data_IF_645314453509
#
_entry.id   IF_645314453509
#
_cell.length_a   1.000
_cell.length_b   1.000
_cell.length_c   1.000
_cell.angle_alpha   90.00
_cell.angle_beta   90.00
_cell.angle_gamma   90.00
#
_symmetry.space_group_name_H-M   'P 1'
#
loop_
_entity.id
_entity.type
_entity.pdbx_description
1 polymer ?
#
# COMPACT_ATOMS: atom_id res chain seq x y z
N UNK A 1 -39.90 22.50 16.22
CA UNK A 1 -39.42 22.81 17.44
C UNK A 1 -38.75 21.88 17.24
N UNK A 2 -37.90 20.89 17.21
CA UNK A 2 -37.24 19.39 17.75
C UNK A 2 -35.71 19.37 17.89
N UNK A 3 -35.10 20.25 16.97
CA UNK A 3 -33.40 20.17 17.09
C UNK A 3 -32.69 20.86 17.87
N UNK A 4 -33.10 21.58 18.78
CA UNK A 4 -32.19 22.26 19.65
C UNK A 4 -31.66 21.55 21.32
N UNK A 5 -32.34 20.01 20.99
CA UNK A 5 -32.62 19.91 22.46
C UNK A 5 -31.16 18.17 22.57
N UNK A 6 -31.34 17.84 21.31
CA UNK A 6 -29.76 16.55 20.79
C UNK A 6 -28.38 17.16 20.80
N UNK A 7 -28.35 17.82 19.81
CA UNK A 7 -26.49 19.30 20.09
C UNK A 7 -26.44 19.12 21.46
N UNK A 8 -27.10 19.58 22.18
CA UNK A 8 -26.61 20.01 23.32
C UNK A 8 -26.22 18.79 24.24
N UNK A 9 -26.62 17.52 23.93
CA UNK A 9 -26.88 16.35 24.76
C UNK A 9 -25.00 15.82 24.49
N UNK A 10 -24.97 16.05 23.47
CA UNK A 10 -23.52 15.61 22.64
C UNK A 10 -22.81 16.36 22.84
N UNK A 11 -23.00 17.54 23.12
CA UNK A 11 -21.40 18.85 23.48
C UNK A 11 -20.79 18.37 24.69
N UNK A 12 -22.17 17.85 25.49
CA UNK A 12 -21.80 17.75 27.15
C UNK A 12 -20.90 15.91 27.44
N UNK A 13 -21.71 14.96 26.63
CA UNK A 13 -21.03 13.77 27.23
C UNK A 13 -19.34 14.08 26.10
N UNK A 14 -18.94 14.87 25.18
CA UNK A 14 -17.90 15.10 24.74
C UNK A 14 -16.53 15.98 25.80
N UNK A 15 -17.40 17.00 26.42
CA UNK A 15 -16.67 17.65 27.40
C UNK A 15 -16.47 17.02 28.73
N UNK A 16 -16.66 15.78 28.86
CA UNK A 16 -17.16 14.93 29.99
C UNK A 16 -15.39 13.60 29.67
N UNK A 17 -15.71 13.34 28.23
CA UNK A 17 -14.52 12.68 28.09
C UNK A 17 -13.49 13.00 28.22
N UNK A 18 -13.58 14.26 27.73
CA UNK A 18 -11.90 15.07 27.25
C UNK A 18 -11.13 15.45 28.95
N UNK A 19 -12.24 16.05 29.66
CA UNK A 19 -12.11 15.92 31.17
C UNK A 19 -11.43 15.01 31.68
N UNK A 20 -12.55 13.87 31.28
CA UNK A 20 -11.80 12.63 32.02
C UNK A 20 -10.58 12.09 31.57
N UNK A 21 -10.00 12.15 30.35
CA UNK A 21 -9.10 12.11 30.19
C UNK A 21 -7.58 12.79 30.36
N UNK A 22 -7.93 13.95 30.31
CA UNK A 22 -7.29 15.06 30.77
C UNK A 22 -6.42 14.82 32.66
N UNK A 23 -7.43 14.02 33.51
CA UNK A 23 -7.64 13.70 34.50
C UNK A 23 -6.65 12.57 34.99
N UNK A 24 -7.23 10.89 34.06
CA UNK A 24 -6.18 10.28 33.88
C UNK A 24 -4.50 10.76 33.23
N UNK A 25 -4.26 11.83 32.42
CA UNK A 25 -3.09 12.45 31.97
C UNK A 25 -2.50 13.16 33.06
N UNK A 26 -2.94 13.57 34.00
CA UNK A 26 -2.35 14.58 34.99
C UNK A 26 -2.20 13.40 36.37
N UNK A 27 -2.91 12.60 36.21
CA UNK A 27 -2.88 11.28 37.69
C UNK A 27 -1.36 10.34 37.21
N UNK A 28 -1.07 10.36 36.19
CA UNK A 28 -0.08 9.39 36.18
C UNK A 28 1.43 10.53 36.17
N UNK A 29 1.33 12.04 36.98
CA UNK A 29 2.81 12.81 37.01
C UNK A 29 2.76 13.02 38.41
N UNK A 30 1.94 12.94 39.40
CA UNK A 30 1.96 13.44 40.70
C UNK A 30 2.75 12.13 41.61
N UNK A 31 4.25 12.64 41.72
CA UNK A 31 4.95 11.48 42.58
C UNK A 31 4.54 11.21 43.87
N UNK A 32 4.47 10.17 44.20
CA UNK A 32 4.63 9.57 45.60
C UNK A 32 5.66 9.49 46.65
N UNK A 33 5.87 10.85 47.28
CA UNK A 33 7.17 10.88 48.04
C UNK A 33 6.41 10.53 49.38
N UNK A 34 6.55 9.56 50.11
CA UNK A 34 6.88 9.24 52.21
C UNK A 34 8.02 8.95 52.13
N UNK A 35 8.91 9.14 53.04
CA UNK A 35 10.02 8.39 53.73
C UNK A 35 9.70 7.63 54.46
N UNK A 36 11.05 6.63 55.32
CA UNK A 36 11.80 6.03 55.51
C UNK A 36 11.77 4.99 56.55
N UNK A 37 12.24 3.64 57.30
CA UNK A 37 12.29 2.99 57.63
C UNK A 37 11.30 1.74 57.47
N UNK A 38 12.25 0.86 56.68
CA UNK A 38 12.66 -0.48 57.81
C UNK A 38 12.92 -1.76 57.06
N UNK A 39 13.96 -1.92 56.85
CA UNK A 39 14.82 -3.36 57.19
C UNK A 39 14.14 -4.58 56.36
N UNK A 40 14.93 -5.26 55.70
CA UNK A 40 15.85 -6.37 55.12
C UNK A 40 15.76 -7.42 54.49
N UNK A 41 16.10 -7.96 53.58
CA UNK A 41 16.20 -9.05 53.04
C UNK A 41 15.15 -9.32 51.57
N UNK A 42 16.13 -8.28 50.71
CA UNK A 42 15.63 -9.04 48.98
C UNK A 42 16.45 -8.90 48.61
N UNK A 43 17.30 -10.12 47.96
CA UNK A 43 18.58 -10.32 47.50
C UNK A 43 18.53 -9.52 46.22
N UNK A 44 19.65 -9.23 45.96
CA UNK A 44 20.07 -8.25 44.35
C UNK A 44 20.33 -9.18 43.61
N UNK A 45 19.23 -9.43 42.34
CA UNK A 45 19.22 -10.06 41.25
C UNK A 45 20.23 -8.69 40.97
N UNK A 46 21.63 -8.66 40.70
CA UNK A 46 22.39 -7.88 39.54
C UNK A 46 20.85 -8.04 37.78
N UNK A 47 20.24 -7.35 38.12
CA UNK A 47 20.25 -6.55 36.53
C UNK A 47 21.42 -6.06 36.19
N UNK A 48 22.43 -6.95 35.49
CA UNK A 48 23.43 -7.08 34.64
C UNK A 48 22.32 -5.98 33.59
N UNK A 49 23.11 -4.75 33.50
CA UNK A 49 22.69 -3.90 32.00
C UNK A 49 22.76 -4.95 30.91
N UNK A 50 21.63 -4.86 30.69
CA UNK A 50 20.97 -5.44 29.03
C UNK A 50 22.59 -4.77 28.46
N UNK A 51 23.09 -4.83 28.08
CA UNK A 51 24.31 -4.39 26.81
C UNK A 51 23.87 -4.38 26.00
N UNK A 52 22.73 -3.74 24.88
CA UNK A 52 22.83 -3.41 23.71
C UNK A 52 23.67 -4.36 23.17
N UNK A 53 23.83 -5.89 22.06
CA UNK A 53 24.64 -6.05 21.52
C UNK A 53 24.59 -4.90 20.36
N UNK A 54 26.15 -4.71 20.54
CA UNK A 54 26.32 -3.75 19.10
C UNK A 54 26.13 -4.62 18.26
N UNK A 55 25.08 -4.15 17.58
CA UNK A 55 24.31 -4.94 16.17
C UNK A 55 25.52 -4.90 15.07
N UNK A 56 26.66 -6.01 14.54
CA UNK A 56 27.03 -6.00 13.77
C UNK A 56 26.89 -5.23 12.59
N UNK A 57 27.80 -5.37 11.52
CA UNK A 57 27.72 -4.31 10.49
C UNK A 57 27.06 -4.47 9.33
N UNK A 58 26.58 -6.03 9.41
CA UNK A 58 25.81 -7.02 8.74
C UNK A 58 24.61 -7.20 8.90
N UNK A 59 24.51 -6.74 10.11
CA UNK A 59 22.93 -6.76 11.29
C UNK A 59 22.12 -5.33 10.56
N UNK A 60 22.97 -4.31 10.40
CA UNK A 60 22.84 -2.87 10.88
C UNK A 60 22.20 -2.55 8.96
N UNK A 61 22.92 -3.36 7.92
CA UNK A 61 22.76 -3.67 6.80
C UNK A 61 21.11 -4.53 6.22
N UNK A 62 21.22 -4.83 6.84
CA UNK A 62 20.04 -5.96 6.52
C UNK A 62 19.07 -5.45 7.36
N UNK A 63 18.81 -5.09 8.25
CA UNK A 63 17.67 -4.23 8.41
C UNK A 63 17.31 -3.12 8.50
N UNK A 64 18.34 -2.54 7.21
CA UNK A 64 18.06 -1.78 5.56
C UNK A 64 17.39 -1.87 4.89
N UNK A 65 18.33 -3.27 4.46
CA UNK A 65 17.93 -4.05 2.89
C UNK A 65 16.19 -4.77 3.11
N UNK A 66 16.01 -5.16 4.27
CA UNK A 66 14.51 -5.77 4.26
C UNK A 66 13.50 -4.86 3.90
N UNK A 67 13.28 -3.63 4.82
CA UNK A 67 12.00 -2.64 4.20
C UNK A 67 12.23 -2.57 2.77
N UNK A 68 13.24 -2.44 2.31
CA UNK A 68 13.62 -1.90 0.65
C UNK A 68 13.37 -3.25 0.01
N UNK A 69 13.66 -4.33 0.41
CA UNK A 69 13.24 -5.83 -0.55
C UNK A 69 11.52 -5.61 -0.56
N UNK A 70 11.18 -5.36 0.45
CA UNK A 70 9.53 -5.35 0.62
C UNK A 70 9.04 -4.23 -0.05
N UNK A 71 9.50 -3.25 -0.10
CA UNK A 71 8.58 -2.25 -1.17
C UNK A 71 8.42 -3.15 -2.65
N UNK A 72 10.18 -3.04 -3.34
CA UNK A 72 10.22 -2.97 -4.25
C UNK A 72 9.74 -4.15 -4.80
N UNK A 73 9.54 -5.22 -4.35
CA UNK A 73 8.84 -6.37 -4.42
C UNK A 73 7.61 -6.35 -4.31
N UNK A 74 6.97 -5.99 -3.35
CA UNK A 74 5.49 -5.59 -3.56
C UNK A 74 5.20 -4.42 -3.85
N UNK A 75 5.67 -3.33 -4.74
CA UNK A 75 5.05 -2.62 -5.84
C UNK A 75 5.31 -3.26 -7.64
N UNK A 76 6.10 -4.08 -7.57
CA UNK A 76 6.12 -5.24 -9.13
C UNK A 76 4.96 -6.11 -8.87
N UNK A 77 4.82 -6.77 -7.64
CA UNK A 77 4.05 -7.73 -7.62
C UNK A 77 2.53 -6.99 -8.16
N UNK A 78 2.28 -6.31 -7.60
CA UNK A 78 1.24 -4.99 -7.73
C UNK A 78 1.27 -4.84 -9.14
N UNK A 79 1.71 -4.34 -9.57
CA UNK A 79 1.84 -3.86 -11.43
C UNK A 79 1.60 -4.90 -11.96
N UNK A 80 1.91 -6.10 -11.60
CA UNK A 80 1.73 -7.19 -12.41
C UNK A 80 -0.30 -7.72 -12.09
N UNK A 81 -0.25 -7.94 -10.83
CA UNK A 81 -1.37 -8.31 -10.79
C UNK A 81 -2.57 -6.86 -11.31
N UNK A 82 -2.09 -6.02 -11.23
CA UNK A 82 -3.17 -4.90 -11.94
C UNK A 82 -2.76 -5.27 -13.23
N UNK A 83 -1.71 -5.66 -13.93
CA UNK A 83 -1.97 -5.97 -15.74
C UNK A 83 -2.87 -6.87 -15.88
N UNK A 84 -3.20 -8.36 -15.11
CA UNK A 84 -3.72 -9.29 -15.09
C UNK A 84 -5.03 -8.91 -15.02
N UNK A 85 -5.59 -7.89 -13.67
CA UNK A 85 -6.80 -7.47 -13.97
C UNK A 85 -7.14 -6.42 -15.12
N UNK A 86 -6.32 -5.43 -15.58
CA UNK A 86 -6.66 -5.07 -16.73
C UNK A 86 -7.07 -5.74 -17.77
N UNK A 87 -6.30 -6.92 -18.04
CA UNK A 87 -6.50 -8.16 -19.24
C UNK A 87 -8.00 -8.77 -19.02
N UNK A 88 -7.99 -9.17 -17.98
CA UNK A 88 -8.96 -9.81 -17.22
C UNK A 88 -10.74 -8.96 -17.54
N UNK A 89 -10.59 -7.62 -17.62
CA UNK A 89 -11.48 -6.63 -17.64
C UNK A 89 -11.59 -6.43 -19.06
N UNK A 90 -11.04 -6.44 -20.00
CA UNK A 90 -10.57 -6.19 -21.03
C UNK A 90 -11.40 -7.43 -21.92
N UNK A 91 -11.00 -8.68 -21.24
CA UNK A 91 -11.53 -9.42 -22.11
C UNK A 91 -13.22 -9.55 -21.71
N UNK A 92 -13.42 -9.37 -20.07
CA UNK A 92 -14.98 -9.70 -20.09
C UNK A 92 -15.90 -8.47 -20.37
N UNK A 93 -15.06 -7.68 -20.76
CA UNK A 93 -15.84 -6.42 -22.02
C UNK A 93 -15.56 -7.47 -23.32
N UNK A 94 -15.32 -7.97 -23.81
CA UNK A 94 -15.28 -8.37 -25.55
C UNK A 94 -16.42 -9.46 -25.38
N UNK A 95 -16.18 -10.40 -24.26
CA UNK A 95 -17.31 -11.53 -24.07
C UNK A 95 -18.51 -10.82 -24.17
N UNK A 96 -18.64 -9.81 -23.36
CA UNK A 96 -20.36 -9.18 -23.26
C UNK A 96 -20.59 -8.91 -24.71
N UNK A 97 -19.96 -8.04 -25.29
CA UNK A 97 -20.03 -7.17 -27.05
C UNK A 97 -20.32 -8.28 -27.75
N UNK A 98 -19.82 -9.56 -27.72
CA UNK A 98 -19.23 -10.59 -28.74
C UNK A 98 -20.56 -11.52 -28.54
N UNK A 99 -20.93 -11.83 -27.57
CA UNK A 99 -22.40 -12.76 -27.36
C UNK A 99 -22.93 -13.00 -25.94
N UNK A 100 -22.75 -11.89 -25.09
CA UNK A 100 -23.70 -11.33 -24.01
C UNK A 100 -23.68 -12.67 -23.11
N UNK A 101 -21.98 -13.68 -22.75
CA UNK A 101 -22.15 -14.43 -21.66
C UNK A 101 -20.45 -14.91 -21.51
N UNK A 102 -21.01 -14.53 -20.77
CA UNK A 102 -19.21 -14.18 -19.59
C UNK A 102 -18.63 -15.89 -18.95
N UNK A 103 -17.29 -15.98 -19.64
CA UNK A 103 -16.94 -17.35 -19.19
C UNK A 103 -16.46 -17.00 -17.88
N UNK A 104 -17.33 -18.48 -16.67
CA UNK A 104 -17.23 -17.74 -15.39
C UNK A 104 -15.59 -17.82 -15.33
N UNK A 105 -14.44 -18.80 -16.00
CA UNK A 105 -12.78 -19.01 -15.58
C UNK A 105 -12.18 -17.58 -15.57
N UNK A 106 -12.72 -16.69 -16.95
CA UNK A 106 -12.48 -15.38 -16.45
C UNK A 106 -12.37 -14.05 -15.51
N UNK A 107 -13.86 -14.27 -15.48
CA UNK A 107 -14.67 -13.86 -14.56
C UNK A 107 -13.72 -13.73 -12.64
N UNK A 108 -13.69 -15.72 -12.86
CA UNK A 108 -12.75 -16.19 -11.64
C UNK A 108 -11.42 -15.18 -11.47
N UNK A 109 -11.30 -15.48 -12.46
CA UNK A 109 -9.45 -14.91 -12.39
C UNK A 109 -9.58 -13.30 -12.47
N UNK A 110 -10.19 -12.54 -13.35
CA UNK A 110 -10.57 -11.08 -12.52
C UNK A 110 -10.54 -10.97 -10.94
N UNK A 111 -11.66 -11.34 -10.16
CA UNK A 111 -12.12 -11.63 -8.67
C UNK A 111 -10.68 -12.04 -7.92
N UNK A 112 -9.44 -13.47 -8.62
CA UNK A 112 -8.57 -13.46 -7.72
C UNK A 112 -7.45 -12.61 -8.17
N UNK A 113 -7.28 -11.74 -9.05
CA UNK A 113 -6.50 -10.49 -9.31
C UNK A 113 -6.54 -9.54 -7.89
N UNK A 114 -8.36 -9.05 -8.01
CA UNK A 114 -8.53 -7.91 -7.76
C UNK A 114 -8.33 -8.42 -5.26
N UNK A 115 -8.55 -9.58 -5.36
CA UNK A 115 -8.58 -9.94 -3.96
C UNK A 115 -6.80 -10.14 -3.63
N UNK A 116 -6.58 -10.49 -4.59
CA UNK A 116 -4.67 -10.42 -4.26
C UNK A 116 -4.05 -9.10 -4.16
N UNK A 117 -4.68 -7.97 -4.78
CA UNK A 117 -4.52 -6.87 -4.83
C UNK A 117 -5.21 -6.07 -3.37
N UNK A 118 -6.27 -6.56 -2.75
CA UNK A 118 -6.87 -5.87 -1.59
C UNK A 118 -5.92 -7.04 -0.50
N UNK A 119 -5.27 -7.73 -1.41
CA UNK A 119 -4.49 -8.55 0.20
C UNK A 119 -3.24 -7.61 0.41
N UNK A 120 -2.49 -7.41 -0.64
CA UNK A 120 -1.39 -6.65 -0.56
C UNK A 120 -1.10 -5.35 -0.30
N UNK A 121 -2.86 -4.79 -0.75
CA UNK A 121 -2.82 -3.02 -0.32
C UNK A 121 -3.53 -3.37 2.02
N UNK A 122 -4.01 -4.52 1.91
CA UNK A 122 -4.09 -4.67 3.67
C UNK A 122 -2.71 -4.96 4.25
N UNK A 123 -1.67 -5.80 3.48
CA UNK A 123 -0.29 -5.93 4.04
C UNK A 123 0.42 -4.92 3.98
N UNK A 124 0.55 -3.75 3.01
CA UNK A 124 1.27 -2.80 2.80
C UNK A 124 0.75 -1.88 4.25
N UNK A 125 -0.75 -1.38 4.35
CA UNK A 125 -0.75 -0.82 5.37
C UNK A 125 -0.45 -0.89 6.98
N UNK A 126 -0.07 -2.23 6.94
CA UNK A 126 0.75 -2.61 8.37
C UNK A 126 2.31 -2.50 8.83
N UNK A 127 2.62 -1.83 7.53
CA UNK A 127 4.19 -1.88 7.17
C UNK A 127 4.37 -0.32 7.66
N UNK A 128 6.01 -0.21 8.47
CA UNK A 128 6.41 1.15 9.00
C UNK A 128 7.40 1.54 7.99
N UNK A 129 7.17 2.27 7.23
CA UNK A 129 7.32 3.01 6.17
C UNK A 129 8.24 4.34 6.43
N UNK A 130 8.54 4.36 7.75
CA UNK A 130 9.55 5.61 8.65
C UNK A 130 11.05 5.66 7.91
N UNK A 131 11.37 4.58 7.92
CA UNK A 131 12.61 4.55 7.46
C UNK A 131 12.76 4.70 6.01
N UNK A 132 11.88 4.80 5.10
CA UNK A 132 12.49 4.65 3.53
C UNK A 132 11.58 6.61 3.54
N UNK A 133 11.03 6.50 4.43
CA UNK A 133 10.74 8.36 4.79
C UNK A 133 12.25 8.91 4.75
N UNK A 134 13.19 8.24 5.45
CA UNK A 134 14.21 8.92 5.84
C UNK A 134 15.02 9.67 5.02
N UNK A 135 14.93 8.34 3.48
CA UNK A 135 15.95 8.25 2.61
C UNK A 135 15.60 9.51 1.71
N UNK A 136 14.63 9.78 1.63
CA UNK A 136 14.24 11.18 0.56
C UNK A 136 13.46 12.08 1.55
N UNK A 137 14.46 12.95 2.37
CA UNK A 137 13.73 13.84 2.85
C UNK A 137 13.59 15.19 2.79
N UNK A 138 13.94 15.64 1.23
CA UNK A 138 13.12 16.19 0.30
C UNK A 138 11.81 16.43 -0.64
N UNK A 139 11.55 15.06 -0.33
CA UNK A 139 9.96 14.63 -0.92
C UNK A 139 9.34 14.04 0.01
N UNK A 140 8.64 14.44 1.12
CA UNK A 140 7.99 13.33 1.41
C UNK A 140 6.21 13.46 0.93
N UNK A 141 5.75 12.28 1.09
CA UNK A 141 4.23 12.20 0.29
C UNK A 141 4.36 11.63 -1.26
N UNK A 142 5.60 10.89 -1.46
CA UNK A 142 5.70 9.87 -2.46
C UNK A 142 5.17 8.85 -2.65
N UNK A 143 5.24 7.88 -1.85
CA UNK A 143 4.56 7.00 -1.05
C UNK A 143 3.31 7.11 -0.89
N UNK A 144 2.84 7.86 -0.24
CA UNK A 144 0.81 8.94 -0.02
C UNK A 144 0.46 8.62 -1.31
N UNK A 145 1.18 9.61 -2.23
CA UNK A 145 0.45 9.47 -3.66
C UNK A 145 -0.04 8.27 -4.15
N UNK A 146 1.30 6.96 -4.33
CA UNK A 146 1.04 5.99 -4.57
C UNK A 146 0.02 5.35 -3.72
N UNK A 147 -0.32 5.38 -2.28
CA UNK A 147 -0.77 5.03 -1.95
C UNK A 147 -2.35 5.23 -2.19
N UNK A 148 -2.29 6.24 -2.48
CA UNK A 148 -3.60 6.99 -2.72
C UNK A 148 -4.37 6.23 -4.04
N UNK A 149 -3.18 6.05 -5.06
CA UNK A 149 -3.20 5.66 -6.49
C UNK A 149 -3.84 4.42 -6.46
N UNK A 150 -3.10 3.50 -5.53
CA UNK A 150 -3.82 2.15 -4.92
C UNK A 150 -5.15 2.00 -5.00
N UNK A 151 -5.50 2.57 -4.21
CA UNK A 151 -6.41 2.86 -2.97
C UNK A 151 -7.98 2.92 -4.42
N UNK A 152 -7.60 4.27 -5.06
CA UNK A 152 -8.61 4.43 -6.20
C UNK A 152 -8.71 3.33 -7.06
N UNK A 153 -7.51 2.50 -7.58
CA UNK A 153 -7.77 1.57 -8.63
C UNK A 153 -8.03 0.23 -7.84
N UNK A 154 -7.91 0.20 -6.78
CA UNK A 154 -8.71 -0.85 -6.03
C UNK A 154 -10.60 -0.91 -6.50
N UNK A 155 -10.74 0.39 -5.53
CA UNK A 155 -12.38 0.63 -5.83
C UNK A 155 -13.14 0.90 -6.85
N UNK A 156 -12.09 1.12 -7.90
CA UNK A 156 -12.37 1.23 -9.30
C UNK A 156 -12.59 -0.21 -9.77
N UNK A 157 -11.33 -1.45 -9.87
CA UNK A 157 -12.07 -2.52 -9.95
C UNK A 157 -13.52 -3.20 -9.54
N UNK A 158 -13.22 -2.82 -8.31
CA UNK A 158 -14.24 -3.46 -7.17
C UNK A 158 -15.69 -3.34 -7.92
N UNK A 159 -15.62 -1.92 -8.20
CA UNK A 159 -17.33 -0.98 -8.64
C UNK A 159 -17.63 -2.04 -10.18
N UNK A 160 -16.31 -1.96 -11.20
CA UNK A 160 -16.23 -2.67 -12.07
C UNK A 160 -17.04 -4.22 -12.26
N UNK A 161 -16.08 -5.27 -11.74
CA UNK A 161 -16.67 -6.67 -11.21
C UNK A 161 -18.00 -6.46 -10.27
N UNK A 162 -18.58 -5.80 -9.24
CA UNK A 162 -19.76 -5.27 -9.23
C UNK A 162 -20.92 -5.60 -10.35
N UNK A 163 -20.36 -4.71 -11.19
CA UNK A 163 -21.73 -4.54 -12.02
C UNK A 163 -21.63 -5.84 -13.02
N UNK A 164 -20.69 -6.46 -13.33
CA UNK A 164 -20.62 -7.61 -14.17
C UNK A 164 -21.58 -8.83 -12.67
N UNK A 165 -21.31 -8.90 -11.44
CA UNK A 165 -21.62 -9.94 -10.76
C UNK A 165 -23.34 -9.27 -10.52
N UNK A 166 -23.56 -8.38 -10.95
CA UNK A 166 -25.50 -7.93 -10.71
C UNK A 166 -25.69 -8.15 -12.18
N UNK A 167 -25.14 -8.31 -12.90
CA UNK A 167 -25.18 -8.66 -14.12
C UNK A 167 -26.02 -7.48 -15.26
N UNK A 168 -25.45 -5.97 -14.55
CA UNK A 168 -25.59 -5.01 -15.06
C UNK A 168 -24.70 -4.73 -16.43
N UNK A 169 -24.64 -5.23 -17.40
CA UNK A 169 -23.32 -4.46 -18.39
C UNK A 169 -23.84 -3.98 -19.09
N UNK A 170 -24.63 -3.14 -19.09
CA UNK A 170 -24.94 -1.44 -19.62
C UNK A 170 -23.97 -0.31 -18.78
N UNK A 171 -23.93 -0.79 -17.64
CA UNK A 171 -23.52 -0.04 -16.73
C UNK A 171 -22.07 -0.17 -16.40
N UNK A 172 -21.29 -1.62 -16.79
CA UNK A 172 -20.14 -1.89 -17.16
C UNK A 172 -19.90 -1.45 -17.93
N UNK A 173 -20.03 -1.77 -19.16
CA UNK A 173 -19.25 -1.22 -20.45
C UNK A 173 -19.74 0.49 -20.39
N UNK A 174 -20.53 1.00 -19.57
CA UNK A 174 -20.13 2.93 -19.39
C UNK A 174 -19.32 2.85 -18.74
N UNK A 175 -18.67 2.23 -17.26
CA UNK A 175 -17.80 2.13 -16.59
C UNK A 175 -16.08 1.87 -17.04
N UNK A 176 -16.76 1.23 -17.86
CA UNK A 176 -15.27 0.68 -18.83
C UNK A 176 -14.60 1.85 -20.20
N UNK A 177 -16.09 2.35 -20.55
CA UNK A 177 -15.29 3.63 -21.80
C UNK A 177 -14.56 4.69 -20.23
N UNK A 178 -15.01 4.70 -19.12
CA UNK A 178 -13.81 5.65 -18.86
C UNK A 178 -12.72 5.38 -18.34
N UNK A 179 -12.60 3.84 -18.21
CA UNK A 179 -11.01 3.08 -18.11
C UNK A 179 -10.43 3.41 -19.05
N UNK A 180 -10.93 3.04 -20.18
CA UNK A 180 -10.30 3.40 -21.76
C UNK A 180 -9.72 4.18 -21.75
N UNK A 181 -10.64 5.67 -21.55
CA UNK A 181 -10.49 6.76 -21.82
C UNK A 181 -9.33 7.69 -20.50
N UNK A 182 -8.96 6.95 -19.52
CA UNK A 182 -8.07 7.10 -18.41
C UNK A 182 -6.46 5.90 -18.93
N UNK A 183 -6.81 4.97 -19.81
CA UNK A 183 -5.18 4.59 -20.23
C UNK A 183 -5.34 5.11 -21.43
N UNK A 184 -5.87 6.17 -22.31
CA UNK A 184 -5.57 7.01 -23.28
C UNK A 184 -5.45 7.94 -22.98
N UNK A 185 -5.28 8.61 -21.71
CA UNK A 185 -4.93 9.72 -21.01
C UNK A 185 -5.77 10.59 -21.58
N UNK A 186 -6.86 10.61 -22.04
CA UNK A 186 -7.88 11.32 -22.39
C UNK A 186 -9.09 11.52 -21.14
N UNK A 187 -8.89 11.97 -20.37
CA UNK A 187 -9.25 12.55 -19.06
C UNK A 187 -10.81 13.19 -19.65
N UNK A 188 -11.80 12.60 -19.20
CA UNK A 188 -12.82 12.62 -19.95
C UNK A 188 -13.82 13.77 -19.17
N UNK A 189 -14.31 15.01 -20.46
CA UNK A 189 -14.84 16.18 -19.64
C UNK A 189 -16.30 15.54 -19.44
N UNK A 190 -16.66 15.83 -18.31
CA UNK A 190 -17.87 15.51 -17.64
C UNK A 190 -19.02 15.43 -17.92
N UNK A 191 -19.39 15.53 -18.87
CA UNK A 191 -21.05 15.40 -19.36
C UNK A 191 -21.69 14.38 -19.03
N UNK A 192 -21.75 13.72 -17.90
CA UNK A 192 -22.73 12.46 -17.18
C UNK A 192 -23.07 12.84 -15.73
N UNK A 193 -24.55 13.53 -15.59
CA UNK A 193 -24.77 14.00 -14.32
C UNK A 193 -24.38 12.49 -13.55
N UNK A 194 -25.23 10.82 -14.30
CA UNK A 194 -25.13 9.66 -13.78
C UNK A 194 -23.58 9.16 -12.83
N UNK A 195 -22.83 9.52 -13.60
CA UNK A 195 -21.60 9.21 -13.54
C UNK A 195 -20.79 9.77 -12.59
N UNK A 196 -21.21 10.45 -11.69
CA UNK A 196 -20.41 11.37 -10.65
C UNK A 196 -19.51 10.71 -9.96
N UNK A 197 -19.92 9.69 -9.18
CA UNK A 197 -19.37 8.73 -8.02
C UNK A 197 -18.27 8.07 -9.10
N UNK A 198 -17.62 7.59 -10.21
CA UNK A 198 -16.89 7.20 -10.97
C UNK A 198 -16.13 8.05 -11.27
N UNK A 199 -16.77 8.58 -12.40
CA UNK A 199 -16.10 9.82 -13.05
C UNK A 199 -14.43 10.58 -12.13
N UNK A 200 -15.33 11.04 -11.29
CA UNK A 200 -14.47 11.50 -9.94
C UNK A 200 -13.15 10.50 -9.57
N UNK A 201 -13.50 9.28 -9.07
CA UNK A 201 -12.13 8.85 -8.59
C UNK A 201 -11.46 8.44 -10.34
N UNK A 202 -11.74 8.26 -11.44
CA UNK A 202 -11.02 8.25 -12.31
C UNK A 202 -9.91 9.93 -12.34
N UNK A 203 -10.67 10.37 -11.99
CA UNK A 203 -9.64 11.91 -12.27
C UNK A 203 -8.62 12.20 -11.04
N UNK A 204 -9.30 11.86 -10.05
CA UNK A 204 -8.46 11.39 -8.47
C UNK A 204 -7.15 10.50 -8.53
N UNK A 205 -7.59 9.27 -9.76
CA UNK A 205 -6.54 8.19 -9.73
C UNK A 205 -5.34 8.80 -10.97
N UNK A 206 -5.80 9.87 -11.86
CA UNK A 206 -5.26 10.51 -12.87
C UNK A 206 -4.28 11.31 -12.38
N UNK A 207 -4.94 12.02 -11.39
CA UNK A 207 -3.89 12.85 -10.42
C UNK A 207 -2.80 12.08 -9.65
N UNK A 208 -3.32 11.16 -8.76
CA UNK A 208 -2.51 10.25 -8.77
C UNK A 208 -1.22 9.56 -8.70
N UNK A 209 -1.82 8.96 -10.34
CA UNK A 209 -0.63 8.55 -10.96
C UNK A 209 0.31 9.41 -11.53
N UNK A 210 -0.47 10.32 -11.87
CA UNK A 210 0.83 11.32 -12.30
C UNK A 210 1.53 11.83 -11.39
N UNK A 211 1.42 12.27 -10.50
CA UNK A 211 2.30 12.70 -8.69
C UNK A 211 3.20 11.49 -8.63
N UNK A 212 2.39 10.12 -8.78
CA UNK A 212 3.45 8.77 -8.84
C UNK A 212 4.45 9.05 -9.36
N UNK A 213 4.07 9.19 -10.90
CA UNK A 213 5.09 8.74 -11.84
C UNK A 213 6.11 10.23 -11.99
N UNK A 214 6.13 11.15 -11.52
CA UNK A 214 6.86 12.09 -10.85
C UNK A 214 7.81 12.21 -9.72
N UNK A 215 7.42 11.92 -8.79
CA UNK A 215 8.17 11.75 -7.74
C UNK A 215 8.30 10.00 -7.39
N UNK A 216 7.57 8.75 -7.51
CA UNK A 216 7.86 7.87 -7.05
C UNK A 216 9.13 6.89 -8.19
N UNK A 217 8.71 7.31 -9.48
CA UNK A 217 9.87 6.96 -10.68
C UNK A 217 11.13 7.15 -10.46
N UNK A 218 11.72 8.50 -10.14
CA UNK A 218 13.19 8.76 -9.92
C UNK A 218 13.37 8.23 -8.64
N UNK A 219 12.95 7.78 -7.52
CA UNK A 219 13.03 7.00 -6.24
C UNK A 219 13.19 5.69 -6.51
N UNK A 220 12.16 5.01 -7.58
CA UNK A 220 11.81 3.72 -7.87
C UNK A 220 13.65 3.24 -7.70
N UNK A 221 14.11 3.52 -9.10
CA UNK A 221 15.49 3.81 -9.67
C UNK A 221 16.60 3.59 -7.96
N UNK A 222 16.76 4.87 -7.75
CA UNK A 222 17.62 5.00 -6.30
C UNK A 222 17.36 3.78 -5.67
N UNK A 223 16.14 3.04 -5.38
CA UNK A 223 15.92 2.17 -4.34
C UNK A 223 16.23 0.84 -4.56
N UNK A 224 15.84 0.49 -5.99
CA UNK A 224 16.58 -0.66 -6.19
C UNK A 224 18.09 -0.18 -6.36
N UNK A 225 19.02 0.14 -6.68
CA UNK A 225 20.20 0.26 -6.70
C UNK A 225 20.70 0.38 -5.32
N UNK A 226 20.17 0.87 -4.60
CA UNK A 226 20.44 1.01 -2.79
C UNK A 226 20.07 -0.52 -2.46
N UNK A 227 19.00 -1.15 -2.99
CA UNK A 227 19.13 -2.60 -2.58
C UNK A 227 19.74 -3.54 -3.04
N UNK A 228 19.66 -3.59 -4.41
CA UNK A 228 21.40 -4.35 -5.31
C UNK A 228 22.64 -3.81 -4.23
N UNK A 229 23.33 -2.61 -3.72
CA UNK A 229 23.85 -2.50 -3.18
C UNK A 229 24.46 -2.95 -1.98
N UNK A 230 23.14 -3.05 -1.09
CA UNK A 230 23.40 -3.44 0.44
C UNK A 230 22.95 -5.00 -0.22
N UNK A 231 22.72 -5.97 -0.97
CA UNK A 231 22.57 -7.18 -1.29
C UNK A 231 24.13 -7.26 -1.85
N UNK A 232 25.09 -6.68 -2.42
CA UNK A 232 26.24 -6.83 -2.58
C UNK A 232 26.77 -6.92 -1.42
N UNK A 233 26.67 -6.28 -0.53
CA UNK A 233 27.50 -5.83 1.18
C UNK A 233 27.45 -7.15 1.69
N UNK A 234 26.01 -7.17 1.63
CA UNK A 234 25.83 -8.98 2.58
C UNK A 234 26.57 -10.13 1.95
N UNK A 235 26.35 -10.18 0.50
CA UNK A 235 27.17 -11.35 0.11
C UNK A 235 28.57 -11.52 0.13
N UNK A 236 29.18 -10.55 0.95
CA UNK A 236 30.67 -10.41 0.64
C UNK A 236 30.95 -11.13 2.33
N UNK A 237 30.36 -11.53 3.21
CA UNK A 237 30.95 -12.50 4.10
C UNK A 237 29.21 -13.52 4.63
N UNK A 238 29.84 -14.44 5.51
CA UNK A 238 29.28 -15.72 5.40
C UNK A 238 28.16 -15.42 6.29
N UNK A 239 27.80 -14.54 7.14
CA UNK A 239 27.11 -14.16 8.05
C UNK A 239 26.30 -13.52 7.19
N UNK A 240 26.60 -12.68 6.28
CA UNK A 240 25.75 -11.87 5.51
C UNK A 240 24.79 -12.84 4.39
N UNK A 241 25.45 -13.82 3.76
CA UNK A 241 24.72 -14.81 3.04
C UNK A 241 24.10 -15.48 3.62
N UNK A 242 24.19 -15.81 4.87
CA UNK A 242 23.20 -16.60 5.95
C UNK A 242 21.86 -15.71 6.16
N UNK A 243 22.18 -14.44 6.49
CA UNK A 243 21.01 -13.61 6.65
C UNK A 243 20.52 -13.53 5.30
N UNK A 244 20.53 -13.63 3.78
CA UNK A 244 19.78 -13.25 3.00
C UNK A 244 19.34 -14.56 2.41
N UNK A 245 19.88 -15.87 2.81
CA UNK A 245 19.55 -17.20 2.61
C UNK A 245 18.09 -17.50 3.68
N UNK A 246 18.11 -17.07 5.31
CA UNK A 246 17.24 -17.25 5.89
C UNK A 246 16.05 -16.89 5.58
N UNK A 247 16.26 -15.02 4.95
CA UNK A 247 15.68 -14.28 4.25
C UNK A 247 14.53 -14.76 3.21
N UNK A 248 15.25 -15.54 2.31
CA UNK A 248 14.84 -16.44 1.59
C UNK A 248 14.05 -17.38 1.56
N UNK A 249 14.22 -18.16 2.57
CA UNK A 249 13.79 -19.28 3.18
C UNK A 249 11.88 -18.65 3.77
N UNK A 250 12.42 -17.91 4.59
CA UNK A 250 11.34 -17.71 5.55
C UNK A 250 10.01 -16.48 4.71
N UNK A 251 11.02 -16.05 3.74
CA UNK A 251 9.49 -15.37 2.71
C UNK A 251 9.69 -16.58 0.77
N UNK A 252 9.44 -17.42 -0.03
CA UNK A 252 9.64 -18.16 -0.67
C UNK A 252 9.12 -17.37 -1.69
N UNK A 253 7.87 -16.77 -1.43
CA UNK A 253 7.24 -16.15 -2.26
C UNK A 253 7.99 -14.52 -3.19
N UNK A 254 8.92 -14.11 -1.91
CA UNK A 254 9.52 -12.88 -2.59
C UNK A 254 10.56 -13.27 -3.05
N UNK A 255 11.09 -14.52 -3.25
CA UNK A 255 12.22 -15.33 -3.71
C UNK A 255 12.48 -15.18 -5.46
N UNK A 256 11.62 -15.63 -5.64
CA UNK A 256 11.72 -15.44 -7.40
C UNK A 256 11.95 -14.25 -8.34
N UNK A 257 12.99 -14.24 -8.37
CA UNK A 257 13.53 -13.12 -9.47
C UNK A 257 12.88 -12.55 -10.51
N UNK A 258 11.69 -11.88 -9.86
CA UNK A 258 10.53 -11.38 -10.89
C UNK A 258 10.78 -9.65 -10.74
N UNK A 259 11.89 -9.22 -10.39
CA UNK A 259 12.40 -8.17 -10.97
C UNK A 259 12.03 -7.60 -12.30
N UNK A 260 11.01 -7.58 -12.75
CA UNK A 260 10.51 -6.46 -14.53
C UNK A 260 11.21 -5.18 -13.58
N UNK A 261 12.18 -5.15 -15.27
CA UNK A 261 13.20 -3.92 -15.43
C UNK A 261 11.80 -2.91 -15.56
N UNK A 262 11.61 -1.78 -14.79
CA UNK A 262 10.80 -0.64 -15.45
C UNK A 262 10.74 0.11 -16.92
N UNK A 263 11.44 -0.31 -17.55
CA UNK A 263 11.76 0.32 -18.65
C UNK A 263 11.13 -1.16 -19.46
N UNK A 264 10.66 -2.21 -18.94
CA UNK A 264 10.18 -3.39 -19.49
C UNK A 264 8.73 -3.53 -18.99
N UNK A 265 8.29 -2.80 -18.60
CA UNK A 265 7.31 -2.37 -17.95
C UNK A 265 6.90 -0.92 -18.79
N UNK A 266 7.21 -0.25 -18.86
CA UNK A 266 6.84 1.19 -19.42
C UNK A 266 7.05 0.93 -21.52
N UNK A 267 7.85 0.25 -21.99
CA UNK A 267 8.27 -0.15 -22.88
C UNK A 267 7.32 -1.26 -24.08
N UNK A 268 6.06 -1.78 -22.79
CA UNK A 268 5.37 -2.58 -23.33
C UNK A 268 4.35 -2.24 -22.99
N UNK A 269 4.07 -0.52 -23.12
CA UNK A 269 2.56 -0.25 -23.42
C UNK A 269 2.77 1.20 -24.20
N UNK A 270 3.81 0.73 -25.13
CA UNK A 270 3.37 0.39 -26.68
C UNK A 270 2.87 -0.17 -27.56
N UNK A 271 1.43 0.56 -26.97
CA UNK A 271 0.44 0.17 -28.45
C UNK A 271 1.18 0.33 -29.69
N UNK A 272 1.62 -1.00 -30.21
CA UNK A 272 1.65 -1.26 -31.66
C UNK A 272 0.16 -0.88 -32.27
N UNK A 273 0.08 0.53 -32.52
CA UNK A 273 -0.88 0.60 -33.28
C UNK A 273 0.24 0.08 -34.83
N UNK A 274 -0.48 -1.35 -34.97
CA UNK A 274 -0.31 -1.99 -36.83
C UNK A 274 -1.53 -1.43 -37.42
N UNK A 275 -0.57 -0.33 -38.33
CA UNK A 275 -1.53 -0.36 -39.48
C UNK A 275 -2.05 -1.84 -40.45
#
# INVERSE_FOLDING_TARGET
>A
MKRTKQTKRIQRSFLVFILLFAFLLCSCNQGISQSPEQTEAQIQKEELPITEESKTEEEKLFEEYIPLRLILSTHTLEERLYQGLLSGVCRLKDEILEGEKILPEHLKEAERQLRNLERLQNDMKKTDFSRIDTLFPGEPNTFLCLEKARVEKIQFFQKLLQEILNKNYEQFLKDNELLEAYLQKEIPELEYPEMKPLSSRIVDLAEYDKEAARYFRPQYESLCDRERELERKLQKTERGKELLKKYREDYPWKGEDTFIDFETIVNKNDYKEKD
#
